data_IF_537251370189
#
_entry.id   IF_537251370189
#
_cell.length_a   1.000
_cell.length_b   1.000
_cell.length_c   1.000
_cell.angle_alpha   90.00
_cell.angle_beta   90.00
_cell.angle_gamma   90.00
#
_symmetry.space_group_name_H-M   'P 1'
#
loop_
_entity.id
_entity.type
_entity.pdbx_description
1 polymer ?
#
# COMPACT_ATOMS: atom_id res chain seq x y z
N UNK A 1 8.80 -35.86 36.88
CA UNK A 1 8.93 -35.59 35.90
C UNK A 1 7.94 -34.31 35.33
N UNK A 2 8.49 -32.86 35.39
CA UNK A 2 8.36 -32.00 35.14
C UNK A 2 8.07 -31.87 33.70
N UNK A 3 7.06 -31.65 33.23
CA UNK A 3 6.74 -31.23 31.93
C UNK A 3 6.87 -29.98 31.53
N UNK A 4 7.46 -29.39 30.79
CA UNK A 4 7.47 -27.94 30.06
C UNK A 4 7.27 -27.96 29.14
N UNK A 5 5.96 -27.17 29.24
CA UNK A 5 4.69 -27.02 28.31
C UNK A 5 4.98 -25.67 27.64
N UNK A 6 5.84 -24.60 28.60
CA UNK A 6 6.05 -23.38 27.84
C UNK A 6 7.39 -23.09 26.82
N UNK A 7 8.18 -24.06 26.25
CA UNK A 7 8.60 -24.17 25.10
C UNK A 7 8.23 -24.52 23.95
N UNK A 8 7.01 -25.05 23.76
CA UNK A 8 6.80 -25.35 22.26
C UNK A 8 5.98 -23.64 21.46
N UNK A 9 5.05 -23.43 22.73
CA UNK A 9 4.87 -21.81 22.03
C UNK A 9 5.78 -20.89 22.14
N UNK A 10 6.78 -20.96 22.64
CA UNK A 10 7.63 -19.89 22.27
C UNK A 10 8.38 -19.79 20.98
N UNK A 11 8.86 -21.22 20.93
CA UNK A 11 9.09 -21.82 19.46
C UNK A 11 8.15 -21.71 17.96
N UNK A 12 7.07 -21.83 18.27
CA UNK A 12 6.19 -21.62 17.03
C UNK A 12 5.62 -20.09 16.88
N UNK A 13 5.56 -19.38 17.99
CA UNK A 13 6.34 -17.93 18.20
C UNK A 13 7.07 -17.33 17.62
N UNK A 14 8.12 -17.89 17.61
CA UNK A 14 9.41 -17.52 16.85
C UNK A 14 9.70 -17.74 15.87
N UNK A 15 9.46 -19.14 15.21
CA UNK A 15 9.11 -19.64 13.92
C UNK A 15 8.57 -18.84 12.98
N UNK A 16 7.19 -18.12 13.16
CA UNK A 16 6.26 -17.23 12.87
C UNK A 16 6.74 -15.87 12.94
N UNK A 17 7.38 -15.19 13.91
CA UNK A 17 8.17 -13.89 13.69
C UNK A 17 9.87 -14.38 12.31
N UNK A 18 10.41 -15.05 12.48
CA UNK A 18 10.84 -15.56 11.53
C UNK A 18 10.47 -15.34 10.19
N UNK A 19 9.33 -16.15 9.68
CA UNK A 19 8.93 -16.50 8.43
C UNK A 19 8.34 -14.67 7.55
N UNK A 20 7.53 -14.27 9.11
CA UNK A 20 7.06 -13.07 8.54
C UNK A 20 8.22 -12.40 8.34
N UNK A 21 9.34 -12.23 9.28
CA UNK A 21 10.44 -11.28 8.77
C UNK A 21 11.48 -11.86 7.47
N UNK A 22 11.78 -12.78 6.94
CA UNK A 22 11.68 -13.39 5.42
C UNK A 22 10.89 -12.75 4.58
N UNK A 23 9.74 -13.09 4.85
CA UNK A 23 8.77 -12.80 3.95
C UNK A 23 8.71 -11.06 3.78
N UNK A 24 8.85 -10.29 4.89
CA UNK A 24 9.00 -8.82 4.27
C UNK A 24 10.15 -8.23 3.93
N UNK A 25 11.52 -8.82 4.07
CA UNK A 25 12.79 -9.07 3.32
C UNK A 25 12.92 -8.91 1.82
N UNK A 26 11.86 -10.40 1.58
CA UNK A 26 11.94 -10.74 0.71
C UNK A 26 11.24 -10.05 -0.50
N UNK A 27 9.41 -9.40 -0.41
CA UNK A 27 8.92 -9.02 -1.13
C UNK A 27 9.35 -7.85 -1.72
N UNK A 28 9.98 -7.01 -0.91
CA UNK A 28 10.34 -5.36 -1.67
C UNK A 28 11.44 -5.91 -2.81
N UNK A 29 12.55 -6.82 -2.54
CA UNK A 29 13.47 -7.02 -3.56
C UNK A 29 12.76 -7.71 -4.77
N UNK A 30 11.85 -8.78 -4.49
CA UNK A 30 11.12 -9.11 -5.59
C UNK A 30 10.51 -8.26 -6.28
N UNK A 31 9.90 -7.14 -5.69
CA UNK A 31 8.99 -6.30 -6.51
C UNK A 31 9.80 -5.48 -7.44
N UNK A 32 10.99 -5.18 -6.97
CA UNK A 32 12.25 -3.71 -7.50
C UNK A 32 12.73 -4.61 -8.53
N UNK A 33 13.08 -6.37 -8.18
CA UNK A 33 13.43 -7.01 -9.82
C UNK A 33 12.15 -7.15 -10.93
N UNK A 34 11.17 -7.28 -10.40
CA UNK A 34 10.09 -7.39 -11.59
C UNK A 34 9.83 -6.40 -12.36
N UNK A 35 9.70 -5.32 -11.51
CA UNK A 35 10.12 -3.74 -12.26
C UNK A 35 10.99 -3.36 -13.13
N UNK A 36 12.36 -3.97 -12.95
CA UNK A 36 13.76 -3.64 -13.55
C UNK A 36 13.22 -4.76 -14.80
N UNK A 37 13.11 -5.87 -14.62
CA UNK A 37 12.23 -6.47 -15.82
C UNK A 37 11.42 -5.90 -16.75
N UNK A 38 10.40 -5.58 -16.18
CA UNK A 38 9.25 -5.08 -17.30
C UNK A 38 9.81 -3.70 -17.63
N UNK A 39 10.37 -3.04 -17.10
CA UNK A 39 11.51 -1.59 -18.22
C UNK A 39 11.88 -1.92 -19.57
N UNK A 40 12.67 -3.35 -19.53
CA UNK A 40 13.25 -3.32 -20.27
C UNK A 40 11.93 -4.32 -21.98
N UNK A 41 10.67 -4.02 -21.28
CA UNK A 41 9.59 -5.18 -22.20
C UNK A 41 9.13 -4.52 -23.19
N UNK A 42 8.62 -4.47 -24.65
CA UNK A 42 7.76 -3.70 -25.05
C UNK A 42 6.38 -3.29 -24.79
N UNK A 43 5.93 -2.50 -24.48
CA UNK A 43 5.13 -2.15 -24.44
C UNK A 43 3.21 -2.79 -24.89
N UNK A 44 3.45 -3.16 -25.93
CA UNK A 44 2.37 -4.13 -26.87
C UNK A 44 2.34 -5.52 -25.90
N UNK A 45 2.78 -5.75 -24.97
CA UNK A 45 2.68 -7.18 -24.74
C UNK A 45 2.36 -7.11 -23.17
N UNK A 46 2.19 -6.02 -22.32
CA UNK A 46 2.05 -6.18 -20.96
C UNK A 46 0.03 -6.58 -20.91
N UNK A 47 0.09 -7.49 -19.62
CA UNK A 47 -0.75 -7.93 -18.71
C UNK A 47 -1.18 -6.93 -17.93
N UNK A 48 -2.37 -7.04 -17.09
CA UNK A 48 -3.02 -5.88 -16.19
C UNK A 48 -1.66 -5.68 -14.82
N UNK A 49 -1.06 -7.01 -14.79
CA UNK A 49 0.41 -6.86 -13.63
C UNK A 49 1.32 -6.69 -14.21
N UNK A 50 2.00 -6.17 -15.24
CA UNK A 50 3.13 -5.79 -16.27
C UNK A 50 2.58 -4.45 -15.92
N UNK A 51 1.47 -3.86 -16.36
CA UNK A 51 0.96 -2.30 -16.96
C UNK A 51 1.25 -1.57 -15.10
N UNK A 52 0.54 -2.82 -14.20
CA UNK A 52 0.88 -2.22 -12.55
C UNK A 52 2.46 -2.05 -12.50
N UNK A 53 3.24 -2.86 -12.76
CA UNK A 53 5.12 -2.93 -12.46
C UNK A 53 5.29 -1.77 -13.34
N UNK A 54 4.76 -1.14 -14.36
CA UNK A 54 5.13 0.20 -15.15
C UNK A 54 4.98 0.92 -14.60
N UNK A 55 3.81 1.44 -14.02
CA UNK A 55 3.06 2.51 -13.70
C UNK A 55 4.09 3.12 -12.19
N UNK A 56 4.29 2.01 -11.60
CA UNK A 56 4.95 1.92 -10.54
C UNK A 56 6.88 2.22 -10.45
N UNK A 57 7.34 1.35 -11.73
CA UNK A 57 8.35 1.71 -12.59
C UNK A 57 8.88 4.08 -12.41
N UNK A 58 7.57 4.33 -12.62
CA UNK A 58 7.51 5.78 -12.89
C UNK A 58 7.35 6.49 -12.09
N UNK A 59 6.03 6.19 -11.20
CA UNK A 59 5.50 6.69 -10.69
C UNK A 59 6.11 7.49 -9.35
N UNK A 60 7.59 7.72 -8.60
CA UNK A 60 7.81 8.36 -7.98
C UNK A 60 8.79 9.36 -8.82
N UNK A 61 9.20 9.82 -10.29
CA UNK A 61 9.73 10.46 -10.62
C UNK A 61 9.31 12.22 -10.70
N UNK A 62 8.22 12.02 -10.15
CA UNK A 62 6.96 13.16 -10.24
C UNK A 62 7.86 14.37 -11.09
N UNK A 63 7.96 13.76 -12.63
CA UNK A 63 7.94 14.75 -13.46
C UNK A 63 6.31 14.51 -14.20
N UNK A 64 5.91 15.81 -14.52
CA UNK A 64 4.47 15.42 -15.62
C UNK A 64 4.57 14.45 -16.29
N UNK A 65 5.33 14.19 -17.09
CA UNK A 65 5.09 12.72 -18.28
C UNK A 65 5.40 11.49 -17.82
N UNK A 66 6.38 11.21 -17.02
CA UNK A 66 6.13 9.67 -16.29
C UNK A 66 5.20 9.73 -14.75
N UNK A 67 4.60 10.61 -14.26
CA UNK A 67 3.76 10.64 -13.39
C UNK A 67 2.24 10.67 -14.01
N UNK A 68 2.20 11.18 -15.63
CA UNK A 68 0.82 10.84 -16.35
C UNK A 68 0.93 9.03 -16.67
N UNK A 69 1.78 9.16 -17.35
CA UNK A 69 2.16 7.40 -17.87
C UNK A 69 1.67 6.54 -16.93
N UNK A 70 2.26 6.99 -15.30
CA UNK A 70 1.76 5.86 -14.11
C UNK A 70 0.35 6.04 -14.25
N UNK A 71 0.04 6.72 -14.20
CA UNK A 71 -1.92 7.06 -14.19
C UNK A 71 -2.64 6.34 -15.62
N UNK A 72 -1.83 6.24 -16.94
CA UNK A 72 -2.44 5.78 -18.09
C UNK A 72 -2.02 4.08 -17.64
N UNK A 73 -0.75 3.92 -17.47
CA UNK A 73 -0.50 2.31 -17.20
C UNK A 73 -1.52 1.69 -16.35
N UNK A 74 -1.60 2.25 -14.99
CA UNK A 74 -3.21 1.60 -13.98
C UNK A 74 -4.27 1.67 -14.13
N UNK A 75 -4.64 2.51 -15.54
CA UNK A 75 -5.94 2.44 -16.11
C UNK A 75 -5.82 1.56 -16.80
N UNK A 76 -5.10 1.56 -17.79
CA UNK A 76 -4.94 0.27 -18.69
C UNK A 76 -4.83 -1.54 -17.87
N UNK A 77 -4.37 -1.33 -16.59
CA UNK A 77 -4.52 -2.23 -15.63
C UNK A 77 -5.65 -2.79 -15.37
N UNK A 78 -6.85 -1.40 -15.17
CA UNK A 78 -8.03 -1.88 -14.59
C UNK A 78 -8.43 -2.16 -16.02
N UNK A 79 -8.20 -1.97 -17.21
CA UNK A 79 -9.36 -1.73 -18.50
C UNK A 79 -9.01 -3.56 -18.90
N UNK A 80 -7.85 -3.79 -18.16
CA UNK A 80 -7.63 -5.77 -18.96
C UNK A 80 -7.88 -6.68 -17.57
N UNK A 81 -8.02 -6.15 -16.83
CA UNK A 81 -8.77 -6.99 -15.46
C UNK A 81 -9.10 -5.93 -14.72
N UNK A 82 -10.17 -5.51 -14.39
CA UNK A 82 -11.47 -4.68 -13.47
C UNK A 82 -11.55 -5.61 -12.08
N UNK A 83 -11.10 -6.80 -11.94
CA UNK A 83 -11.09 -7.52 -11.04
C UNK A 83 -9.74 -7.38 -10.04
N UNK A 84 -8.45 -6.71 -10.46
CA UNK A 84 -7.39 -6.96 -10.11
C UNK A 84 -7.28 -5.44 -8.72
N UNK A 85 -7.31 -6.45 -8.16
CA UNK A 85 -7.52 -5.15 -6.39
C UNK A 85 -6.48 -4.04 -6.38
N UNK A 86 -4.89 -4.97 -6.48
CA UNK A 86 -3.83 -3.97 -6.57
C UNK A 86 -3.83 -2.60 -7.56
N UNK A 87 -4.44 -3.02 -9.14
CA UNK A 87 -4.80 -1.80 -9.87
C UNK A 87 -5.36 -0.65 -9.45
N UNK A 88 -6.79 -1.00 -8.94
CA UNK A 88 -7.46 0.14 -7.98
C UNK A 88 -6.57 0.87 -7.13
N UNK A 89 -6.08 0.18 -6.18
CA UNK A 89 -5.40 0.42 -4.78
C UNK A 89 -4.31 1.52 -5.54
N UNK A 90 -3.69 1.21 -6.41
CA UNK A 90 -2.18 2.09 -7.15
C UNK A 90 -3.00 3.25 -7.64
N UNK A 91 -4.48 2.79 -8.78
CA UNK A 91 -4.96 3.97 -9.17
C UNK A 91 -5.15 5.25 -8.44
N UNK A 92 -5.67 4.61 -6.74
CA UNK A 92 -6.29 5.40 -5.90
C UNK A 92 -5.09 6.42 -5.21
N UNK A 93 -4.26 5.60 -5.20
CA UNK A 93 -3.25 6.34 -4.53
C UNK A 93 -2.63 7.41 -5.73
N UNK A 94 -2.43 7.60 -6.81
CA UNK A 94 -1.77 7.68 -7.83
C UNK A 94 -2.89 9.33 -8.02
N UNK A 95 -4.24 8.96 -7.69
CA UNK A 95 -4.75 10.61 -7.72
C UNK A 95 -4.90 11.14 -6.25
N UNK A 96 -4.65 10.33 -5.03
CA UNK A 96 -4.20 11.10 -3.74
C UNK A 96 -2.59 11.56 -3.98
N UNK A 97 -1.74 11.35 -4.69
CA UNK A 97 -0.66 11.93 -4.72
C UNK A 97 -0.51 13.13 -5.57
N UNK A 98 -1.33 13.15 -7.03
CA UNK A 98 -1.85 14.26 -7.41
C UNK A 98 -2.65 15.31 -6.76
N UNK A 99 -3.68 14.95 -5.96
CA UNK A 99 -4.30 15.88 -4.70
C UNK A 99 -2.99 16.58 -4.40
N UNK A 100 -1.98 15.26 -3.64
CA UNK A 100 -1.13 16.05 -2.46
C UNK A 100 0.05 16.59 -2.89
N UNK A 101 0.70 16.82 -3.79
CA UNK A 101 1.87 17.30 -4.79
C UNK A 101 1.98 17.87 -6.07
N UNK A 102 0.41 18.99 -6.43
CA UNK A 102 -0.22 19.69 -6.65
C UNK A 102 -0.14 19.76 -7.92
N UNK A 103 -0.23 18.43 -8.90
CA UNK A 103 -0.63 17.85 -10.23
C UNK A 103 -2.20 17.98 -10.47
N UNK A 104 -2.79 18.22 -9.32
CA UNK A 104 -4.38 18.42 -10.08
C UNK A 104 -4.76 19.47 -10.27
N UNK A 105 -5.83 19.52 -11.79
CA UNK A 105 -6.48 20.47 -12.00
C UNK A 105 -8.02 20.35 -11.18
N UNK A 106 -8.25 19.45 -10.78
CA UNK A 106 -9.35 19.48 -10.29
C UNK A 106 -9.35 18.50 -9.08
N UNK A 107 -8.76 19.42 -7.45
CA UNK A 107 -8.88 18.37 -6.44
C UNK A 107 -9.80 17.85 -6.29
N UNK A 108 -11.23 18.31 -6.16
CA UNK A 108 -12.41 17.55 -6.14
C UNK A 108 -12.91 16.00 -6.82
N UNK A 109 -12.55 16.11 -8.28
CA UNK A 109 -12.28 14.96 -8.89
C UNK A 109 -11.48 14.13 -8.29
N UNK A 110 -10.00 14.25 -7.83
CA UNK A 110 -9.27 13.77 -7.38
C UNK A 110 -9.30 13.23 -6.52
N UNK A 111 -9.82 13.79 -5.60
CA UNK A 111 -10.19 12.94 -4.21
C UNK A 111 -11.37 11.95 -4.56
N UNK A 112 -12.55 12.14 -5.00
CA UNK A 112 -13.30 11.42 -5.46
C UNK A 112 -13.15 10.07 -5.77
N UNK A 113 -12.61 10.16 -7.32
CA UNK A 113 -11.56 9.18 -7.36
C UNK A 113 -10.48 8.27 -6.70
N UNK A 114 -9.83 8.73 -5.93
CA UNK A 114 -9.36 8.09 -5.42
C UNK A 114 -10.15 7.25 -3.85
N UNK A 115 -11.04 8.48 -3.21
CA UNK A 115 -11.39 7.32 -2.57
C UNK A 115 -12.82 6.39 -3.24
N UNK A 116 -13.29 6.30 -4.07
CA UNK A 116 -13.94 5.35 -5.25
C UNK A 116 -12.72 4.15 -5.94
N UNK A 117 -11.79 4.67 -5.93
CA UNK A 117 -10.63 3.29 -6.68
C UNK A 117 -10.18 2.53 -5.26
N UNK A 118 -10.04 3.29 -3.63
CA UNK A 118 -9.39 2.44 -2.88
C UNK A 118 -10.79 1.65 -2.15
N UNK A 119 -12.00 2.35 -2.14
CA UNK A 119 -12.84 1.61 -1.90
C UNK A 119 -13.42 0.12 -2.67
N UNK A 120 -12.80 0.60 -4.04
CA UNK A 120 -13.41 -1.12 -4.97
C UNK A 120 -12.02 -1.94 -4.92
N UNK A 121 -10.83 -1.31 -4.70
CA UNK A 121 -9.81 -2.26 -4.00
C UNK A 121 -10.22 -3.46 -3.30
N UNK A 122 -10.46 -2.97 -1.81
CA UNK A 122 -11.09 -3.75 -0.67
C UNK A 122 -12.06 -4.29 -0.69
N UNK A 123 -13.08 -3.71 -1.45
CA UNK A 123 -14.20 -4.65 -2.35
C UNK A 123 -13.76 -5.89 -3.16
N UNK A 124 -12.95 -5.90 -4.01
CA UNK A 124 -12.01 -7.18 -4.40
C UNK A 124 -11.25 -7.84 -3.56
N UNK A 125 -10.48 -7.54 -2.93
CA UNK A 125 -9.72 -7.89 -1.93
C UNK A 125 -9.58 -7.75 -0.85
N UNK A 126 -10.27 -8.17 0.46
CA UNK A 126 -10.43 -7.48 1.89
C UNK A 126 -9.20 -7.65 2.45
N UNK A 127 -8.50 -8.84 2.05
CA UNK A 127 -7.29 -9.23 2.70
C UNK A 127 -6.21 -8.70 2.28
N UNK A 128 -5.92 -7.72 1.11
CA UNK A 128 -4.49 -6.89 0.45
C UNK A 128 -4.44 -5.69 1.17
N UNK A 129 -3.67 -5.88 2.28
CA UNK A 129 -2.94 -5.22 3.14
C UNK A 129 -2.82 -3.82 2.46
N UNK A 130 -1.54 -3.93 1.05
CA UNK A 130 -1.78 -2.86 0.50
C UNK A 130 -2.65 -2.05 0.55
N UNK A 131 -3.75 -2.70 -0.12
CA UNK A 131 -5.45 -1.97 -0.34
C UNK A 131 -6.04 -1.30 0.73
N UNK A 132 -6.33 -1.89 1.85
CA UNK A 132 -6.34 -1.28 3.30
C UNK A 132 -5.37 -0.33 3.74
N UNK A 133 -4.48 -0.07 3.30
CA UNK A 133 -3.39 0.52 3.71
C UNK A 133 -3.72 2.08 3.15
N UNK A 134 -3.65 2.04 1.58
CA UNK A 134 -4.41 3.17 1.06
C UNK A 134 -5.46 3.08 1.34
N UNK A 135 -6.61 2.51 1.42
CA UNK A 135 -7.46 3.34 1.68
C UNK A 135 -8.36 3.90 2.83
N UNK A 136 -7.80 3.29 4.23
CA UNK A 136 -6.87 4.14 5.07
C UNK A 136 -6.43 5.38 5.46
N UNK A 137 -5.41 5.65 4.49
CA UNK A 137 -5.10 6.76 3.84
C UNK A 137 -5.36 7.88 3.44
N UNK A 138 -6.58 7.85 2.57
CA UNK A 138 -7.20 8.06 1.88
C UNK A 138 -8.54 8.56 2.84
N UNK A 139 -9.27 8.10 3.65
CA UNK A 139 -10.11 7.97 4.44
C UNK A 139 -9.29 9.05 5.70
N UNK A 140 -8.11 8.72 6.14
CA UNK A 140 -7.47 10.10 6.97
C UNK A 140 -7.40 11.49 6.11
N UNK A 141 -6.47 11.33 5.02
CA UNK A 141 -5.86 12.30 4.58
C UNK A 141 -6.51 13.40 3.87
N UNK A 142 -7.51 12.88 3.09
CA UNK A 142 -8.79 13.48 1.92
C UNK A 142 -10.19 13.49 2.95
N UNK A 143 -10.49 12.44 3.51
CA UNK A 143 -12.03 12.40 3.59
C UNK A 143 -11.78 12.54 5.25
N UNK A 144 -11.05 13.11 5.95
CA UNK A 144 -10.51 13.42 7.18
C UNK A 144 -11.42 12.42 8.43
N UNK A 145 -11.62 11.17 8.47
CA UNK A 145 -12.79 9.93 8.86
C UNK A 145 -11.40 9.41 9.76
N UNK A 146 -10.86 10.04 10.54
CA UNK A 146 -9.46 9.05 11.36
C UNK A 146 -9.69 8.00 12.08
N UNK A 147 -11.16 7.39 12.31
CA UNK A 147 -11.12 6.30 13.54
C UNK A 147 -11.59 5.16 12.11
N UNK A 148 -12.24 5.61 11.26
CA UNK A 148 -12.30 4.35 10.03
C UNK A 148 -10.81 4.04 9.13
N UNK A 149 -10.01 5.32 9.18
CA UNK A 149 -8.90 5.21 8.71
C UNK A 149 -7.82 4.37 9.70
N UNK A 150 -7.98 4.18 11.25
CA UNK A 150 -7.22 3.42 11.90
C UNK A 150 -7.86 2.04 11.66
N UNK A 151 -9.30 1.71 11.81
CA UNK A 151 -9.94 0.58 11.84
C UNK A 151 -9.22 -0.37 10.67
N UNK A 152 -8.92 0.70 9.77
CA UNK A 152 -8.82 -0.36 7.76
C UNK A 152 -6.76 -0.78 8.26
N UNK A 153 -5.93 0.46 8.92
CA UNK A 153 -4.81 0.29 9.32
C UNK A 153 -4.61 -0.94 10.08
N UNK A 154 -5.16 -1.23 11.13
CA UNK A 154 -5.12 -2.14 11.94
C UNK A 154 -5.83 -3.40 11.28
N UNK A 155 -6.91 -3.38 10.38
CA UNK A 155 -6.61 -4.71 10.19
C UNK A 155 -5.83 -5.11 9.25
N UNK A 156 -5.06 -4.35 7.65
CA UNK A 156 -4.26 -4.44 7.36
C UNK A 156 -2.72 -4.83 7.77
N UNK A 157 -2.65 -4.57 9.32
CA UNK A 157 -1.18 -4.89 9.89
C UNK A 157 -1.72 -6.38 10.90
N UNK A 158 -3.00 -6.28 10.63
CA UNK A 158 -2.91 -7.65 11.77
C UNK A 158 -3.28 -8.74 10.47
N UNK A 159 -3.04 -8.74 9.34
CA UNK A 159 -3.07 -9.25 7.91
C UNK A 159 -1.61 -9.41 7.71
N UNK A 160 -0.69 -8.55 7.33
CA UNK A 160 0.78 -8.28 7.25
C UNK A 160 1.56 -7.53 8.08
N UNK A 161 1.80 -7.93 9.00
CA UNK A 161 2.60 -7.25 10.55
C UNK A 161 3.65 -6.04 9.85
N UNK A 162 4.29 -6.68 8.54
CA UNK A 162 5.46 -6.53 7.76
C UNK A 162 5.18 -5.48 6.67
N UNK A 163 3.51 -4.90 6.59
CA UNK A 163 3.08 -3.92 5.79
C UNK A 163 4.34 -2.72 6.09
N UNK A 164 5.05 -2.12 5.90
CA UNK A 164 5.75 -1.14 6.12
C UNK A 164 5.07 0.74 6.11
N UNK A 165 4.00 0.67 4.89
CA UNK A 165 3.23 1.82 4.42
C UNK A 165 1.66 1.92 4.96
N UNK A 166 1.71 0.82 6.14
CA UNK A 166 0.52 0.78 7.37
C UNK A 166 0.87 1.24 8.37
N UNK A 167 1.86 1.39 9.13
CA UNK A 167 2.88 1.62 9.87
C UNK A 167 3.07 3.13 9.74
N UNK A 168 3.81 3.70 8.70
CA UNK A 168 3.67 4.99 8.15
C UNK A 168 2.48 5.49 7.92
N UNK A 169 2.04 5.37 7.54
CA UNK A 169 0.31 6.17 7.33
C UNK A 169 -0.66 6.17 8.70
N UNK A 170 -0.65 5.31 9.21
CA UNK A 170 -0.90 4.82 10.90
C UNK A 170 -0.28 5.90 11.43
N UNK A 171 0.68 5.75 11.92
CA UNK A 171 2.37 6.84 12.80
C UNK A 171 1.32 8.38 12.05
N UNK A 172 1.50 8.68 11.02
CA UNK A 172 0.75 10.24 10.31
C UNK A 172 -0.61 10.34 10.85
N UNK A 173 -1.69 9.68 10.72
CA UNK A 173 -2.85 9.85 11.19
C UNK A 173 -3.01 9.77 12.58
N UNK A 174 -2.35 9.35 13.61
CA UNK A 174 -1.79 9.48 14.84
C UNK A 174 -1.49 10.93 15.17
N UNK A 175 -0.36 11.54 14.28
CA UNK A 175 0.44 12.60 14.52
C UNK A 175 -0.88 13.89 14.22
N UNK A 176 -1.77 13.35 13.19
CA UNK A 176 -2.58 14.56 12.71
C UNK A 176 -3.72 14.55 14.00
N UNK A 177 -4.23 13.52 14.81
CA UNK A 177 -5.12 13.90 15.47
C UNK A 177 -4.34 13.66 16.88
N UNK A 178 -3.10 14.24 17.06
CA UNK A 178 -2.48 14.70 18.71
C UNK A 178 -1.72 13.37 19.65
N UNK A 179 -1.77 12.38 18.85
CA UNK A 179 -1.88 11.21 19.26
C UNK A 179 0.33 10.80 19.20
N UNK A 180 0.85 11.81 19.47
CA UNK A 180 2.49 11.81 19.08
C UNK A 180 3.53 10.72 19.69
N UNK A 181 2.83 10.12 20.52
CA UNK A 181 3.43 9.22 21.22
C UNK A 181 3.54 7.42 20.67
N UNK A 182 2.51 7.18 20.30
CA UNK A 182 1.72 5.96 19.44
C UNK A 182 2.34 6.40 18.15
N UNK A 183 2.20 7.47 17.43
CA UNK A 183 2.08 7.82 15.84
C UNK A 183 4.45 7.53 16.11
N UNK A 184 4.86 8.05 17.12
CA UNK A 184 6.64 7.68 17.06
C UNK A 184 6.49 5.57 16.57
N UNK A 185 5.66 5.59 18.07
CA UNK A 185 6.12 3.82 18.02
C UNK A 185 5.60 3.17 16.58
N UNK A 186 4.44 3.75 15.87
CA UNK A 186 4.21 3.31 14.57
C UNK A 186 5.21 3.58 13.53
N UNK A 187 5.87 4.78 13.96
CA UNK A 187 6.79 5.30 12.84
C UNK A 187 8.06 4.50 12.73
N UNK A 188 8.48 4.48 14.16
CA UNK A 188 9.76 3.28 14.53
C UNK A 188 9.42 2.31 13.38
N UNK A 189 8.75 1.12 13.46
CA UNK A 189 8.10 0.20 13.31
C UNK A 189 8.46 0.59 11.67
N UNK A 190 7.61 1.32 10.81
CA UNK A 190 7.76 1.60 9.46
C UNK A 190 9.30 1.88 9.36
N UNK A 191 9.84 1.95 9.89
CA UNK A 191 11.29 2.42 9.56
C UNK A 191 12.45 1.08 9.73
N UNK A 192 11.80 0.11 10.55
CA UNK A 192 12.31 -1.36 10.69
C UNK A 192 11.78 -1.83 9.51
N UNK A 193 11.19 -2.16 8.87
CA UNK A 193 10.49 -2.44 7.68
C UNK A 193 11.09 -2.52 6.29
N UNK A 194 11.60 -0.85 6.23
CA UNK A 194 11.80 -0.44 5.20
C UNK A 194 13.59 -0.54 4.53
#
# INVERSE_FOLDING_TARGET
>A
AEHYEGEDEDLCTFQDQIAVSIAAAIDPRLQEAEIARVRERPTDSFGAYDCVLRGLSVLYNFNTVDFTLAGDMFRRAIELDPHYAQAHAHLAWWHNLRYGEGFSSNQGLDQRLADEHSQRAVQIDPRDAWSLSVAGHIQSFLNKRFDAAMEMFDQALHLNPSCAPAWARSGTTLAYIGRGEEALTRVRNAMRLS
#
